data_IF_394556664603
#
_entry.id   IF_394556664603
#
_cell.length_a   1.000
_cell.length_b   1.000
_cell.length_c   1.000
_cell.angle_alpha   90.00
_cell.angle_beta   90.00
_cell.angle_gamma   90.00
#
_symmetry.space_group_name_H-M   'P 1'
#
loop_
_entity.id
_entity.type
_entity.pdbx_description
1 polymer ?
#
# COMPACT_ATOMS: atom_id res chain seq x y z
N UNK A 1 -21.57 22.86 9.52
CA UNK A 1 -20.11 23.18 9.12
C UNK A 1 -19.71 23.31 10.84
N UNK A 2 -18.43 22.25 11.13
CA UNK A 2 -18.14 21.99 12.96
C UNK A 2 -17.24 23.50 12.69
N UNK A 3 -17.44 24.26 14.22
CA UNK A 3 -16.24 24.81 14.02
C UNK A 3 -14.39 24.69 13.95
N UNK A 4 -13.85 25.13 13.70
CA UNK A 4 -12.41 24.68 13.41
C UNK A 4 -11.60 24.77 14.93
N UNK A 5 -11.34 22.86 15.30
CA UNK A 5 -11.11 23.03 16.59
C UNK A 5 -9.48 23.33 17.14
N UNK A 6 -8.54 24.41 15.85
CA UNK A 6 -7.50 24.74 16.26
C UNK A 6 -7.45 25.84 15.29
N UNK A 7 -6.59 26.71 15.90
CA UNK A 7 -6.25 27.80 14.89
C UNK A 7 -5.66 27.78 13.38
N UNK A 8 -5.79 28.12 12.37
CA UNK A 8 -5.11 27.44 11.50
C UNK A 8 -3.50 27.81 11.35
N UNK A 9 -3.27 28.88 11.99
CA UNK A 9 -1.85 29.57 12.39
C UNK A 9 -1.16 28.40 13.08
N UNK A 10 -1.95 28.25 13.99
CA UNK A 10 -1.34 27.15 15.06
C UNK A 10 -0.67 26.42 14.24
N UNK A 11 -0.93 25.79 13.18
CA UNK A 11 -0.53 24.18 12.36
C UNK A 11 0.35 24.72 11.97
N UNK A 12 0.91 25.72 11.74
CA UNK A 12 1.81 26.68 10.92
C UNK A 12 2.82 26.57 11.90
N UNK A 13 2.70 26.80 13.17
CA UNK A 13 4.23 27.18 13.85
C UNK A 13 5.54 26.23 14.19
N UNK A 14 6.18 27.10 14.33
CA UNK A 14 7.76 25.96 13.76
C UNK A 14 8.41 25.69 12.57
N UNK A 15 7.34 25.34 12.09
CA UNK A 15 7.67 25.25 10.15
C UNK A 15 8.59 26.53 9.37
N UNK A 16 9.69 26.15 8.62
CA UNK A 16 10.41 27.07 8.01
C UNK A 16 9.74 27.52 6.82
N UNK A 17 9.88 28.65 5.64
CA UNK A 17 9.51 28.85 4.63
C UNK A 17 8.46 27.81 3.58
N UNK A 18 9.87 27.27 3.47
CA UNK A 18 9.85 25.68 2.32
C UNK A 18 9.05 24.62 3.07
N UNK A 19 8.80 24.59 4.25
CA UNK A 19 7.77 23.20 4.96
C UNK A 19 6.72 24.16 4.68
N UNK A 20 6.39 25.40 5.26
CA UNK A 20 5.60 26.08 5.52
C UNK A 20 4.46 26.36 4.39
N UNK A 21 5.20 26.50 2.84
CA UNK A 21 4.44 26.73 1.61
C UNK A 21 4.37 25.31 1.60
N UNK A 22 4.68 24.21 1.46
CA UNK A 22 4.06 22.60 1.56
C UNK A 22 3.14 22.58 1.85
N UNK A 23 2.67 22.62 3.19
CA UNK A 23 1.71 22.52 3.87
C UNK A 23 0.71 23.40 3.74
N UNK A 24 0.89 24.44 2.85
CA UNK A 24 -0.14 25.75 2.19
C UNK A 24 -0.92 25.21 1.17
N UNK A 25 0.01 24.50 0.67
CA UNK A 25 -0.19 23.97 -1.14
C UNK A 25 -1.29 23.40 -1.41
N UNK A 26 -2.39 24.38 -2.27
CA UNK A 26 -3.99 24.06 -2.10
C UNK A 26 -4.16 22.49 -2.96
N UNK A 27 -4.82 22.37 -4.02
CA UNK A 27 -5.03 21.41 -4.70
C UNK A 27 -4.17 21.29 -5.78
N UNK A 28 -4.02 19.93 -6.35
CA UNK A 28 -2.92 19.52 -7.29
C UNK A 28 -2.16 18.15 -6.46
N UNK A 29 -1.02 17.82 -7.49
CA UNK A 29 0.15 16.91 -6.79
C UNK A 29 1.06 17.67 -6.27
N UNK A 30 1.64 17.56 -4.97
CA UNK A 30 2.51 17.85 -4.57
C UNK A 30 3.67 16.94 -4.20
N UNK A 31 5.04 17.07 -5.17
CA UNK A 31 6.52 16.73 -4.38
C UNK A 31 7.29 17.13 -4.12
N UNK A 32 7.03 17.13 -2.45
CA UNK A 32 8.70 17.20 -1.84
C UNK A 32 9.79 17.10 -1.83
N UNK A 33 10.45 17.61 -2.21
CA UNK A 33 11.81 16.76 -2.40
C UNK A 33 13.12 17.61 -1.29
N UNK A 34 13.51 16.24 -0.48
CA UNK A 34 13.95 17.04 0.68
C UNK A 34 15.06 15.93 1.76
N UNK A 35 16.33 16.09 2.27
CA UNK A 35 16.98 15.31 2.32
C UNK A 35 16.41 14.99 3.50
N UNK A 36 17.62 13.48 4.08
CA UNK A 36 17.10 12.95 5.25
C UNK A 36 17.61 14.23 6.49
N UNK A 37 16.73 13.73 7.39
CA UNK A 37 16.05 14.54 8.73
C UNK A 37 15.97 16.39 8.26
N UNK A 38 15.42 16.97 7.39
CA UNK A 38 15.00 18.02 6.56
C UNK A 38 13.28 18.15 7.55
N UNK A 39 12.43 17.23 7.91
CA UNK A 39 11.49 17.04 8.46
C UNK A 39 10.39 17.09 7.36
N UNK A 40 10.90 15.94 6.91
CA UNK A 40 9.47 15.18 5.32
C UNK A 40 8.32 14.75 6.05
N UNK A 41 8.23 14.11 7.08
CA UNK A 41 7.12 13.45 7.85
C UNK A 41 6.54 14.87 8.96
N UNK A 42 6.99 15.59 9.50
CA UNK A 42 6.54 16.87 9.92
C UNK A 42 5.75 17.74 8.99
N UNK A 43 6.31 17.67 7.59
CA UNK A 43 5.68 18.10 6.37
C UNK A 43 4.06 17.61 6.46
N UNK A 44 4.45 16.21 6.36
CA UNK A 44 3.45 15.41 5.96
C UNK A 44 2.22 15.45 7.44
N UNK A 45 2.42 15.25 8.18
CA UNK A 45 1.46 15.76 9.49
C UNK A 45 1.09 17.07 9.46
N UNK A 46 1.35 17.97 9.55
CA UNK A 46 0.87 19.37 9.83
C UNK A 46 0.38 19.76 8.48
N UNK A 47 0.22 19.26 7.05
CA UNK A 47 -0.60 19.39 5.76
C UNK A 47 -2.08 18.71 6.19
N UNK A 48 -1.56 17.34 6.80
CA UNK A 48 -3.02 16.74 7.30
C UNK A 48 -3.80 17.13 8.33
N UNK A 49 -3.37 17.79 9.54
CA UNK A 49 -3.81 18.21 10.78
C UNK A 49 -4.19 19.47 9.99
N UNK A 50 -3.69 20.06 9.08
CA UNK A 50 -4.17 21.37 8.54
C UNK A 50 -5.69 21.34 7.08
N UNK A 51 -5.62 20.07 6.70
CA UNK A 51 -6.53 19.88 5.65
C UNK A 51 -8.07 19.65 6.32
N UNK A 52 -7.47 18.74 7.68
CA UNK A 52 -8.90 18.66 8.47
C UNK A 52 -8.83 19.34 9.49
N UNK A 53 -8.64 20.76 10.23
CA UNK A 53 -8.51 21.32 11.09
C UNK A 53 -9.06 23.04 10.32
N UNK A 54 -8.92 23.27 9.07
CA UNK A 54 -9.39 24.06 8.36
C UNK A 54 -10.95 23.34 7.28
N UNK A 55 -11.36 22.30 7.63
CA UNK A 55 -12.51 21.59 7.06
C UNK A 55 -12.14 21.69 5.50
N UNK A 56 -11.02 21.85 5.11
CA UNK A 56 -10.95 21.75 3.65
C UNK A 56 -10.81 20.21 3.19
N UNK A 57 -10.65 19.17 4.43
CA UNK A 57 -11.32 17.88 4.19
C UNK A 57 -11.49 17.23 5.62
N UNK A 58 -12.58 16.38 5.14
CA UNK A 58 -13.05 15.23 6.18
C UNK A 58 -11.91 14.40 6.75
N UNK A 59 -11.85 13.59 7.96
CA UNK A 59 -11.01 12.67 8.47
C UNK A 59 -11.22 11.56 7.73
N UNK A 60 -11.82 11.08 6.65
CA UNK A 60 -12.59 10.13 5.95
C UNK A 60 -12.12 9.45 4.65
N UNK A 61 -11.80 11.48 4.12
CA UNK A 61 -11.82 11.15 2.82
C UNK A 61 -9.52 11.59 2.78
N UNK A 62 -9.50 11.12 4.00
CA UNK A 62 -7.54 11.48 3.75
C UNK A 62 -6.93 9.54 3.77
N UNK A 63 -6.34 9.71 2.82
CA UNK A 63 -4.95 8.29 2.90
C UNK A 63 -4.11 8.93 3.18
N UNK A 64 -3.52 8.21 4.10
CA UNK A 64 -1.48 8.62 4.49
C UNK A 64 -1.27 7.14 4.50
N UNK A 65 -0.02 7.11 3.81
CA UNK A 65 0.29 5.83 3.69
C UNK A 65 1.48 5.84 4.16
N UNK A 66 2.18 5.09 5.12
CA UNK A 66 3.93 4.39 5.21
C UNK A 66 3.98 3.49 4.80
N UNK A 67 5.56 2.62 4.58
CA UNK A 67 5.83 1.42 4.91
C UNK A 67 6.05 0.61 6.13
N UNK A 68 5.92 1.10 7.23
CA UNK A 68 6.21 0.45 8.74
C UNK A 68 4.97 0.96 9.64
N UNK A 69 4.57 -0.09 10.04
CA UNK A 69 3.80 0.35 11.35
C UNK A 69 3.46 1.19 12.39
N UNK A 70 5.35 0.74 12.66
CA UNK A 70 5.82 2.00 13.43
C UNK A 70 5.44 3.50 13.16
N UNK A 71 6.22 3.84 12.10
CA UNK A 71 5.61 5.21 11.26
C UNK A 71 4.13 5.43 10.74
N UNK A 72 3.31 4.58 10.32
CA UNK A 72 2.12 4.82 10.79
C UNK A 72 1.81 5.43 12.23
N UNK A 73 1.78 4.61 12.82
CA UNK A 73 1.41 4.93 14.19
C UNK A 73 1.98 6.63 15.30
N UNK A 74 3.11 6.32 14.77
CA UNK A 74 4.36 8.14 15.19
C UNK A 74 3.23 8.94 13.90
N UNK A 75 3.25 8.65 12.63
CA UNK A 75 2.54 10.11 11.99
C UNK A 75 0.83 9.67 12.68
N UNK A 76 0.08 8.79 13.03
CA UNK A 76 -1.23 8.97 13.82
C UNK A 76 -0.82 10.03 14.95
N UNK A 77 -0.02 9.63 15.70
CA UNK A 77 -0.40 10.34 17.53
C UNK A 77 0.87 11.49 16.86
N UNK A 78 1.52 12.58 16.08
CA UNK A 78 1.54 13.82 15.60
C UNK A 78 0.53 14.25 15.40
N UNK A 79 -0.58 13.65 14.18
CA UNK A 79 -1.68 14.22 13.64
C UNK A 79 -2.56 14.67 14.83
N UNK A 80 -3.20 13.34 15.75
CA UNK A 80 -3.90 13.52 16.55
C UNK A 80 -3.44 14.74 17.96
N UNK A 81 -2.37 14.78 18.13
CA UNK A 81 -1.69 15.94 19.00
C UNK A 81 -1.80 17.24 18.26
N UNK A 82 -1.77 17.32 16.93
CA UNK A 82 -1.63 18.75 16.27
C UNK A 82 -3.20 18.74 16.31
N UNK A 83 -4.62 18.27 16.19
CA UNK A 83 -6.14 18.50 16.22
C UNK A 83 -6.50 18.35 17.47
N UNK A 84 -5.49 17.90 18.48
CA UNK A 84 -6.00 18.18 20.29
C UNK A 84 -7.50 16.98 20.15
N UNK A 85 -7.44 15.97 18.95
CA UNK A 85 -8.56 14.69 18.91
C UNK A 85 -8.08 13.39 18.37
N UNK A 86 -8.81 12.78 18.61
CA UNK A 86 -8.59 11.42 17.78
C UNK A 86 -9.54 11.14 16.04
N UNK A 87 -8.56 10.66 15.23
CA UNK A 87 -8.83 11.00 13.77
C UNK A 87 -9.39 9.17 13.36
N UNK A 88 -10.12 8.54 14.06
CA UNK A 88 -10.12 6.99 13.85
C UNK A 88 -10.90 7.32 12.45
N UNK A 89 -11.30 7.84 11.85
CA UNK A 89 -11.77 7.71 10.34
C UNK A 89 -10.86 7.45 9.61
N UNK A 90 -9.94 8.50 9.48
CA UNK A 90 -8.67 8.71 8.91
C UNK A 90 -7.62 7.34 8.43
N UNK A 91 -7.61 6.67 7.02
CA UNK A 91 -6.90 5.99 6.60
C UNK A 91 -5.29 6.21 7.23
N UNK A 92 -4.54 6.60 7.51
CA UNK A 92 -3.43 6.77 8.03
C UNK A 92 -2.45 4.77 8.81
N UNK A 93 -1.94 4.39 7.79
CA UNK A 93 -1.63 3.11 8.14
C UNK A 93 -0.62 2.93 6.72
N UNK A 94 0.13 1.56 6.47
CA UNK A 94 0.54 1.00 5.58
C UNK A 94 0.22 0.83 4.62
N UNK A 95 0.84 0.43 3.44
CA UNK A 95 0.33 0.18 1.83
C UNK A 95 -0.12 -1.17 2.09
N UNK A 96 0.10 -2.18 2.92
CA UNK A 96 -0.14 -3.69 2.93
C UNK A 96 -1.42 -4.02 4.19
N UNK A 97 -1.15 -2.59 5.06
CA UNK A 97 -2.73 -2.66 5.80
C UNK A 97 -3.96 -1.79 5.44
N UNK A 98 -3.40 -1.17 4.49
CA UNK A 98 -4.71 -0.37 3.70
C UNK A 98 -5.44 -1.49 2.36
N UNK A 99 -4.59 -1.86 1.49
CA UNK A 99 -5.01 -2.90 0.53
C UNK A 99 -5.46 -4.16 1.57
N UNK A 100 -4.98 -4.85 3.01
CA UNK A 100 -5.65 -5.55 3.32
C UNK A 100 -7.13 -5.27 3.68
N UNK A 101 -7.15 -3.83 3.85
CA UNK A 101 -8.41 -3.36 4.54
C UNK A 101 -9.71 -3.22 3.68
N UNK A 102 -9.00 -3.26 2.24
CA UNK A 102 -10.22 -2.94 1.08
C UNK A 102 -10.22 -4.10 0.74
N UNK A 103 -9.18 -5.36 0.94
CA UNK A 103 -9.73 -6.38 0.32
C UNK A 103 -10.75 -7.08 1.31
N UNK A 104 -10.68 -6.81 2.62
CA UNK A 104 -11.87 -7.64 3.81
C UNK A 104 -12.94 -7.02 3.34
N UNK A 105 -13.21 -5.79 2.76
CA UNK A 105 -14.45 -5.40 1.90
C UNK A 105 -14.91 -5.65 1.11
N UNK A 106 -14.11 -6.55 -0.31
CA UNK A 106 -14.27 -6.27 -1.12
C UNK A 106 -13.73 -7.89 -1.62
N UNK A 107 -13.08 -8.65 -1.07
CA UNK A 107 -13.20 -10.22 -0.97
C UNK A 107 -13.50 -10.88 -2.04
N UNK A 108 -15.11 -11.19 -1.56
CA UNK A 108 -15.45 -11.93 -2.50
C UNK A 108 -15.87 -11.55 -4.13
N UNK A 109 -15.65 -10.55 -4.58
CA UNK A 109 -15.00 -10.11 -6.02
C UNK A 109 -13.89 -10.96 -6.49
N UNK A 110 -13.19 -10.99 -6.03
CA UNK A 110 -12.08 -12.25 -6.38
C UNK A 110 -11.76 -13.69 -6.04
N UNK A 111 -12.97 -14.22 -5.61
CA UNK A 111 -13.29 -15.51 -5.03
C UNK A 111 -12.85 -15.55 -3.96
N UNK A 112 -12.46 -14.54 -2.89
CA UNK A 112 -12.05 -15.29 -1.29
C UNK A 112 -12.82 -15.02 -0.50
N UNK A 113 -13.69 -15.40 0.31
CA UNK A 113 -14.14 -15.01 1.85
C UNK A 113 -13.54 -13.78 2.53
N UNK A 114 -14.29 -12.88 2.86
CA UNK A 114 -13.83 -11.88 3.92
C UNK A 114 -12.57 -12.52 5.81
N UNK A 115 -13.13 -13.68 5.76
CA UNK A 115 -12.00 -13.87 6.23
C UNK A 115 -10.50 -14.55 5.81
N UNK A 116 -10.45 -14.69 5.02
CA UNK A 116 -9.07 -15.16 4.21
C UNK A 116 -8.06 -15.02 5.04
N UNK A 117 -6.92 -15.83 5.39
CA UNK A 117 -5.58 -15.69 6.00
C UNK A 117 -4.71 -15.03 5.82
N UNK A 118 -3.81 -14.18 6.12
CA UNK A 118 -2.77 -13.90 5.84
C UNK A 118 -1.32 -14.62 6.22
N UNK A 119 -0.54 -15.14 5.42
CA UNK A 119 0.40 -15.88 5.69
C UNK A 119 1.49 -14.84 5.83
N UNK A 120 2.22 -15.11 6.54
CA UNK A 120 3.75 -14.40 7.00
C UNK A 120 4.66 -15.49 5.70
N UNK A 121 5.89 -14.63 6.11
CA UNK A 121 7.00 -15.44 5.17
C UNK A 121 6.81 -16.88 5.56
N UNK A 122 6.83 -17.45 6.95
CA UNK A 122 7.03 -18.77 7.21
C UNK A 122 6.51 -19.38 6.72
N UNK A 123 5.02 -19.08 6.71
CA UNK A 123 3.91 -20.31 6.06
C UNK A 123 3.69 -19.88 4.74
N UNK A 124 4.54 -18.31 3.86
CA UNK A 124 4.95 -19.19 2.34
C UNK A 124 5.89 -19.76 1.89
N UNK A 125 6.53 -19.55 2.97
CA UNK A 125 8.25 -20.48 2.30
C UNK A 125 8.07 -21.81 2.83
N UNK A 126 7.02 -22.32 3.41
CA UNK A 126 6.23 -23.58 3.94
C UNK A 126 5.35 -24.03 2.66
N UNK A 127 4.88 -23.37 2.02
CA UNK A 127 3.96 -23.64 1.07
C UNK A 127 4.57 -23.56 -0.33
N UNK A 128 5.84 -23.00 -0.43
CA UNK A 128 6.38 -23.35 -1.73
C UNK A 128 6.94 -24.68 -1.53
N UNK A 129 7.76 -25.19 0.00
CA UNK A 129 8.55 -26.27 0.11
C UNK A 129 7.68 -27.18 -0.13
N UNK A 130 5.87 -27.32 0.37
CA UNK A 130 4.99 -28.35 0.02
C UNK A 130 4.85 -28.14 -1.49
N UNK A 131 4.89 -27.32 -2.33
CA UNK A 131 4.75 -26.99 -4.12
C UNK A 131 6.08 -27.82 -4.53
N UNK A 132 7.41 -27.74 -4.11
CA UNK A 132 8.25 -28.04 -4.64
C UNK A 132 8.51 -29.79 -4.20
N UNK A 133 7.69 -30.11 -3.30
CA UNK A 133 7.77 -31.59 -2.48
C UNK A 133 6.71 -32.18 -3.82
N UNK A 134 5.58 -31.60 -4.04
CA UNK A 134 4.25 -32.42 -5.47
C UNK A 134 5.24 -32.19 -6.23
N UNK A 135 5.47 -31.21 -6.70
CA UNK A 135 6.36 -31.26 -7.95
C UNK A 135 7.77 -32.23 -8.28
N UNK A 136 8.31 -33.25 -7.11
CA UNK A 136 9.10 -34.21 -7.04
C UNK A 136 10.50 -33.25 -7.43
N UNK A 137 10.80 -31.84 -6.91
CA UNK A 137 12.14 -31.17 -7.17
C UNK A 137 12.92 -31.15 -5.97
N UNK A 138 14.10 -31.62 -6.02
CA UNK A 138 15.24 -31.61 -5.48
C UNK A 138 15.50 -29.67 -4.53
N UNK A 139 14.99 -30.33 -3.43
CA UNK A 139 14.53 -28.76 -2.55
C UNK A 139 15.96 -28.56 -1.83
N UNK A 140 17.19 -29.48 -1.85
CA UNK A 140 18.55 -29.00 -1.83
C UNK A 140 18.90 -28.40 -2.72
N UNK A 141 18.85 -28.44 -4.13
CA UNK A 141 19.54 -27.38 -5.51
C UNK A 141 18.19 -26.72 -5.48
N UNK A 142 17.04 -26.69 -5.30
CA UNK A 142 16.17 -25.48 -5.27
C UNK A 142 15.68 -24.97 -4.05
N UNK A 143 15.98 -24.40 -3.35
CA UNK A 143 16.05 -24.03 -2.05
C UNK A 143 14.52 -23.32 -2.04
N UNK A 144 13.49 -23.80 -1.79
CA UNK A 144 12.35 -22.87 -0.67
C UNK A 144 12.21 -21.55 -1.03
N UNK A 145 13.34 -21.27 -0.15
CA UNK A 145 13.40 -19.46 0.11
C UNK A 145 13.89 -18.89 -1.50
N UNK A 146 14.66 -19.17 -2.26
CA UNK A 146 15.30 -18.61 -3.51
C UNK A 146 13.92 -18.56 -4.52
N UNK A 147 12.98 -20.16 -4.61
CA UNK A 147 11.95 -19.97 -5.23
C UNK A 147 10.95 -19.36 -4.82
N UNK A 148 11.08 -18.94 -3.37
CA UNK A 148 9.67 -17.53 -2.62
C UNK A 148 9.96 -16.31 -2.84
N UNK A 149 11.84 -16.09 -3.25
CA UNK A 149 11.77 -14.61 -3.49
C UNK A 149 11.76 -14.73 -4.66
N UNK A 150 12.06 -15.44 -5.91
CA UNK A 150 11.60 -15.14 -7.39
C UNK A 150 10.35 -14.87 -7.69
N UNK A 151 9.08 -15.89 -6.50
CA UNK A 151 7.26 -15.71 -7.07
C UNK A 151 7.40 -13.86 -6.61
N UNK A 152 7.68 -13.87 -4.60
CA UNK A 152 7.51 -12.35 -4.46
C UNK A 152 8.34 -11.34 -5.41
N UNK A 153 9.49 -11.58 -6.30
CA UNK A 153 9.84 -10.21 -7.18
C UNK A 153 8.89 -10.22 -8.55
N UNK A 154 8.15 -11.49 -8.80
CA UNK A 154 7.57 -11.68 -10.14
C UNK A 154 6.11 -10.64 -9.57
N UNK A 155 5.77 -10.94 -8.16
CA UNK A 155 4.50 -10.43 -7.61
C UNK A 155 4.60 -8.82 -7.50
N UNK A 156 5.59 -8.56 -6.86
CA UNK A 156 6.19 -7.06 -7.00
C UNK A 156 6.20 -6.09 -8.94
N UNK A 157 6.47 -7.13 -9.46
CA UNK A 157 6.17 -6.31 -10.85
C UNK A 157 5.08 -7.00 -11.27
N UNK A 158 3.75 -6.99 -10.64
CA UNK A 158 2.68 -7.32 -11.19
C UNK A 158 3.01 -8.38 -12.40
N UNK A 159 3.62 -9.39 -12.48
CA UNK A 159 3.34 -10.70 -13.02
C UNK A 159 3.08 -11.83 -12.64
N UNK A 160 1.55 -12.41 -13.08
CA UNK A 160 1.01 -13.27 -12.90
C UNK A 160 2.27 -14.66 -13.17
N UNK A 161 1.96 -16.04 -12.81
CA UNK A 161 2.14 -17.13 -12.99
C UNK A 161 2.52 -17.64 -14.76
N UNK A 162 1.63 -17.04 -15.28
CA UNK A 162 1.51 -17.17 -16.76
C UNK A 162 2.41 -15.98 -17.73
N UNK A 163 2.23 -14.78 -16.99
CA UNK A 163 3.50 -13.98 -17.52
C UNK A 163 4.80 -14.17 -16.86
N UNK A 164 5.23 -14.57 -15.93
CA UNK A 164 6.32 -15.36 -15.19
C UNK A 164 7.05 -16.41 -16.82
N UNK A 165 6.12 -17.61 -16.60
CA UNK A 165 6.45 -18.37 -17.51
C UNK A 165 6.97 -17.80 -19.10
N UNK A 166 6.45 -16.95 -19.70
CA UNK A 166 6.79 -16.50 -20.74
C UNK A 166 8.41 -15.73 -20.59
N UNK A 167 8.92 -15.42 -19.71
CA UNK A 167 10.01 -15.28 -19.76
C UNK A 167 11.18 -16.06 -18.98
N UNK A 168 10.38 -17.40 -19.32
CA UNK A 168 11.90 -18.64 -18.86
C UNK A 168 12.69 -18.69 -20.09
N UNK A 169 13.79 -18.36 -19.31
CA UNK A 169 15.01 -18.73 -20.26
C UNK A 169 15.95 -20.19 -20.27
N UNK A 170 15.59 -21.07 -18.69
CA UNK A 170 16.60 -22.02 -17.92
C UNK A 170 15.59 -22.79 -17.29
N UNK A 171 16.28 -23.55 -16.91
CA UNK A 171 15.85 -24.94 -15.80
C UNK A 171 15.14 -24.16 -14.69
N UNK A 172 16.66 -23.43 -13.98
CA UNK A 172 15.49 -22.50 -12.98
C UNK A 172 14.39 -21.77 -12.76
N UNK A 173 14.42 -21.12 -13.88
CA UNK A 173 13.18 -20.28 -14.65
C UNK A 173 12.16 -21.01 -14.36
N UNK A 174 12.17 -22.60 -15.02
CA UNK A 174 10.97 -23.13 -15.54
C UNK A 174 10.58 -24.03 -14.22
N UNK A 175 11.84 -24.10 -13.31
CA UNK A 175 11.28 -24.68 -12.01
C UNK A 175 10.28 -23.74 -10.85
N UNK A 176 10.60 -22.34 -11.20
CA UNK A 176 10.20 -21.45 -10.61
C UNK A 176 8.42 -21.27 -11.27
N UNK A 177 8.48 -21.17 -12.44
CA UNK A 177 7.27 -20.83 -13.13
C UNK A 177 6.41 -22.44 -12.68
N UNK A 178 6.89 -23.62 -12.72
CA UNK A 178 6.03 -24.57 -12.14
C UNK A 178 5.57 -23.88 -10.68
N UNK A 179 6.18 -24.17 -10.01
CA UNK A 179 6.21 -24.01 -8.58
C UNK A 179 5.23 -22.71 -8.14
N UNK A 180 5.69 -21.53 -9.10
CA UNK A 180 4.39 -20.14 -8.63
C UNK A 180 3.15 -20.55 -9.45
N UNK A 181 2.86 -21.15 -10.44
CA UNK A 181 1.56 -21.71 -10.78
C UNK A 181 0.65 -22.76 -9.76
N UNK A 182 1.92 -23.51 -9.01
CA UNK A 182 1.23 -24.66 -8.03
C UNK A 182 0.85 -23.56 -6.54
N UNK A 183 1.67 -22.79 -6.45
CA UNK A 183 1.74 -21.89 -5.37
C UNK A 183 0.63 -21.11 -5.33
N UNK A 184 0.47 -20.28 -6.43
CA UNK A 184 -1.05 -19.39 -6.57
C UNK A 184 -2.22 -20.50 -6.56
N UNK A 185 -2.45 -21.43 -7.04
CA UNK A 185 -3.67 -22.83 -6.90
C UNK A 185 -3.79 -23.12 -5.53
N UNK A 186 -2.78 -23.68 -4.94
CA UNK A 186 -2.71 -24.02 -3.37
C UNK A 186 -3.17 -22.90 -2.30
N UNK A 187 -2.48 -21.87 -2.32
CA UNK A 187 -2.72 -20.43 -1.48
C UNK A 187 -4.27 -20.10 -2.13
N UNK A 188 -5.08 -19.57 -2.96
CA UNK A 188 -5.91 -19.25 -3.56
C UNK A 188 -7.06 -20.69 -2.58
N UNK A 189 -6.51 -21.52 -2.88
CA UNK A 189 -7.56 -23.01 -2.38
C UNK A 189 -7.59 -23.08 -0.89
N UNK A 190 -6.64 -22.62 -0.32
CA UNK A 190 -6.53 -22.70 1.16
C UNK A 190 -7.41 -21.12 1.67
N UNK A 191 -7.93 -20.14 1.00
CA UNK A 191 -8.03 -18.80 1.21
C UNK A 191 -8.03 -17.85 1.96
N UNK A 192 -6.33 -18.25 1.65
CA UNK A 192 -5.20 -17.15 1.84
C UNK A 192 -4.33 -16.51 1.23
N UNK A 193 -3.97 -14.97 1.58
CA UNK A 193 -2.93 -14.32 0.91
C UNK A 193 -1.74 -14.33 1.21
N UNK A 194 -0.72 -14.31 0.75
CA UNK A 194 0.69 -13.76 1.27
C UNK A 194 0.46 -12.42 1.23
N UNK A 195 2.24 -11.97 2.25
CA UNK A 195 1.98 -10.36 2.04
C UNK A 195 2.07 -9.45 0.57
N UNK A 196 2.68 -10.29 -0.12
CA UNK A 196 2.62 -9.93 -1.78
C UNK A 196 1.61 -9.43 -2.70
N UNK A 197 0.46 -10.79 -2.27
CA UNK A 197 -0.83 -11.19 -2.37
C UNK A 197 -1.73 -9.60 -2.16
N UNK A 198 -1.20 -9.27 -0.97
CA UNK A 198 -2.48 -8.26 -0.57
C UNK A 198 -2.27 -7.29 -1.55
N UNK A 199 -1.19 -6.57 -2.32
CA UNK A 199 -0.65 -5.71 -2.81
C UNK A 199 -1.50 -6.10 -4.94
N UNK A 200 -0.88 -7.16 -4.78
CA UNK A 200 -1.50 -7.58 -6.13
C UNK A 200 -2.73 -7.70 -6.20
N UNK A 201 -3.48 -8.58 -5.57
CA UNK A 201 -5.02 -8.59 -5.66
C UNK A 201 -6.02 -7.11 -4.96
N UNK A 202 -5.23 -6.41 -4.20
CA UNK A 202 -5.66 -5.19 -4.35
C UNK A 202 -5.68 -4.26 -6.14
N UNK A 203 -4.93 -4.28 -6.34
CA UNK A 203 -4.07 -3.83 -7.84
C UNK A 203 -5.44 -4.25 -9.21
N UNK A 204 -5.58 -5.90 -8.85
CA UNK A 204 -6.76 -6.30 -9.72
C UNK A 204 -7.95 -6.47 -9.54
N UNK A 205 -8.15 -5.47 -7.45
CA UNK A 205 -9.59 -5.55 -7.56
C UNK A 205 -9.91 -4.30 -8.34
N UNK A 206 -9.58 -3.24 -8.36
CA UNK A 206 -9.24 -2.03 -8.68
C UNK A 206 -9.44 -1.60 -10.30
N UNK A 207 -8.61 -2.69 -10.80
CA UNK A 207 -8.58 -3.04 -12.60
C UNK A 207 -9.80 -3.62 -13.05
N UNK A 208 -10.43 -4.79 -12.41
CA UNK A 208 -11.49 -5.40 -13.21
C UNK A 208 -12.86 -4.94 -12.73
N UNK A 209 -12.62 -4.24 -11.26
CA UNK A 209 -13.97 -3.61 -10.54
C UNK A 209 -14.29 -2.27 -10.87
N UNK A 210 -14.23 -1.28 -11.99
CA UNK A 210 -14.53 -0.01 -11.93
C UNK A 210 -14.81 0.30 -11.19
N UNK A 211 -16.32 -0.01 -10.62
CA UNK A 211 -17.47 0.62 -9.57
C UNK A 211 -16.70 0.83 -7.81
N UNK A 212 -15.69 -0.41 -8.31
CA UNK A 212 -14.45 -0.23 -6.90
C UNK A 212 -13.51 0.64 -7.20
N UNK A 213 -12.98 0.91 -7.96
CA UNK A 213 -12.18 1.76 -8.16
C UNK A 213 -12.49 3.65 -7.83
N UNK A 214 -13.85 3.31 -8.65
CA UNK A 214 -14.65 4.63 -8.55
C UNK A 214 -14.74 5.00 -6.90
N UNK A 215 -15.13 4.46 -6.16
CA UNK A 215 -15.71 4.43 -4.61
C UNK A 215 -14.40 5.12 -3.78
N UNK A 216 -13.46 4.26 -3.95
CA UNK A 216 -12.36 4.54 -3.29
C UNK A 216 -11.58 5.65 -3.72
N UNK A 217 -11.39 6.13 -5.06
CA UNK A 217 -10.77 7.19 -5.37
C UNK A 217 -11.44 8.68 -5.29
N UNK A 218 -13.08 8.24 -4.98
CA UNK A 218 -13.83 9.67 -4.72
C UNK A 218 -13.87 9.44 -3.38
N UNK A 219 -13.33 8.27 -2.33
CA UNK A 219 -13.70 8.36 -0.94
C UNK A 219 -11.87 9.16 -0.58
N UNK A 220 -11.55 9.01 -0.98
CA UNK A 220 -9.96 9.62 -0.92
C UNK A 220 -9.51 10.65 -1.69
N UNK A 221 -9.98 11.74 -1.35
CA UNK A 221 -9.72 13.11 -1.91
C UNK A 221 -8.46 13.66 -1.65
N UNK A 222 -7.37 13.20 -0.92
CA UNK A 222 -6.47 13.04 -0.59
C UNK A 222 -5.39 12.41 -0.01
N UNK A 223 -4.40 11.89 -1.19
CA UNK A 223 -3.42 10.41 -0.78
C UNK A 223 -1.83 11.49 -0.34
N UNK A 224 -2.11 10.82 0.38
CA UNK A 224 -0.58 11.28 1.16
C UNK A 224 0.84 9.93 1.27
N UNK A 225 1.76 10.36 0.98
CA UNK A 225 2.82 8.90 0.57
C UNK A 225 4.11 9.33 1.63
N UNK A 226 4.52 8.75 2.63
CA UNK A 226 5.69 8.94 3.10
C UNK A 226 7.02 7.87 2.39
N UNK A 227 8.14 8.70 2.20
CA UNK A 227 9.38 7.39 1.66
C UNK A 227 8.83 7.17 0.62
N UNK A 228 8.19 8.12 -0.48
CA UNK A 228 7.60 7.45 -1.91
C UNK A 228 8.82 6.92 -3.01
N UNK A 229 10.38 7.17 -2.44
CA UNK A 229 10.69 6.48 -2.97
C UNK A 229 11.14 5.26 -2.89
N UNK A 230 10.32 4.53 -2.16
CA UNK A 230 10.81 3.42 -1.94
C UNK A 230 10.13 2.63 -2.17
N UNK A 231 8.98 2.93 -3.33
CA UNK A 231 7.30 2.80 -3.60
C UNK A 231 8.83 1.28 -5.01
N UNK A 232 7.25 0.24 -4.94
CA UNK A 232 7.70 -0.52 -5.88
C UNK A 232 6.64 -0.62 -6.73
N UNK A 233 6.78 -1.21 -7.89
CA UNK A 233 5.78 -1.13 -8.91
C UNK A 233 4.26 -1.55 -8.80
N UNK A 234 4.18 -2.56 -8.24
CA UNK A 234 2.77 -2.91 -7.26
C UNK A 234 1.61 -2.13 -6.68
N UNK A 235 3.13 -1.25 -5.90
CA UNK A 235 2.75 -0.30 -4.55
C UNK A 235 2.19 0.77 -5.93
N UNK A 236 3.27 1.64 -6.78
CA UNK A 236 2.69 2.93 -7.81
C UNK A 236 1.76 2.93 -8.47
N UNK A 237 1.30 0.94 -8.94
CA UNK A 237 0.25 0.79 -9.34
C UNK A 237 -1.75 1.11 -8.78
N UNK A 238 -0.93 0.81 -7.98
CA UNK A 238 -1.98 0.91 -6.96
C UNK A 238 -2.53 2.67 -6.70
N UNK A 239 -1.21 3.16 -6.23
CA UNK A 239 -1.86 4.60 -6.17
C UNK A 239 -2.35 5.00 -7.46
N UNK A 240 -1.95 4.64 -8.20
CA UNK A 240 -1.85 5.66 -9.95
C UNK A 240 -3.16 4.96 -10.00
N UNK A 241 -4.32 3.94 -9.85
CA UNK A 241 -5.93 3.26 -9.70
C UNK A 241 -6.31 4.16 -8.79
N UNK A 242 -6.33 4.77 -7.93
CA UNK A 242 -6.52 5.48 -6.93
C UNK A 242 -7.02 6.56 -7.02
N UNK A 243 -5.71 7.38 -7.68
CA UNK A 243 -5.37 8.89 -7.57
C UNK A 243 -5.68 9.38 -9.52
N UNK A 244 -5.67 8.41 -10.29
CA UNK A 244 -5.49 8.85 -11.66
C UNK A 244 -4.24 8.83 -12.36
N UNK A 245 -5.00 8.94 -13.44
CA UNK A 245 -3.21 9.04 -14.34
C UNK A 245 -2.66 11.08 -14.12
N UNK A 246 -3.61 11.87 -13.94
CA UNK A 246 -3.61 13.18 -13.38
C UNK A 246 -4.08 13.07 -12.05
N UNK A 247 -3.32 13.21 -10.85
CA UNK A 247 -3.55 12.88 -9.54
C UNK A 247 -3.96 14.25 -8.95
N UNK A 248 -4.90 14.48 -8.32
CA UNK A 248 -5.83 15.29 -7.84
C UNK A 248 -5.33 16.07 -7.07
N UNK A 249 -4.82 15.25 -5.83
CA UNK A 249 -4.15 15.59 -4.58
C UNK A 249 -3.45 14.57 -4.14
N UNK A 250 -2.52 14.07 -4.70
CA UNK A 250 -1.13 13.00 -4.61
C UNK A 250 -0.08 13.99 -3.70
N UNK A 251 0.09 14.25 -2.41
CA UNK A 251 1.06 14.18 -1.65
C UNK A 251 2.86 13.53 -1.19
N UNK A 252 3.65 13.77 -1.72
CA UNK A 252 4.75 12.64 -1.86
C UNK A 252 5.91 13.11 -1.33
N UNK A 253 6.69 12.51 -0.55
CA UNK A 253 8.07 12.73 0.06
C UNK A 253 9.41 11.94 -0.14
#
# INVERSE_FOLDING_TARGET
>A
MAEPTVAPDALLEGLNPEQREAVEHGEGPLLILAGAGSGKTRVLTHRIARLVGTGAAGPSEILALTFTNKAAQEMRERVEALLGRRTRAMWLMTFHSACARMLRAEAPRLGYTRQFTIYDQADARRLVKQCLDDLGVDTKRFTPAAIHHQISDAKNQLRDADAYRQLVSGYFEQTVADAYELYEREIHRMNAMDFDDLLVRAVNLLELFQEVRDRYSTAFRHVLVDEYQDTNHAQFRWLQLLTGEEPRNLAVV
#
